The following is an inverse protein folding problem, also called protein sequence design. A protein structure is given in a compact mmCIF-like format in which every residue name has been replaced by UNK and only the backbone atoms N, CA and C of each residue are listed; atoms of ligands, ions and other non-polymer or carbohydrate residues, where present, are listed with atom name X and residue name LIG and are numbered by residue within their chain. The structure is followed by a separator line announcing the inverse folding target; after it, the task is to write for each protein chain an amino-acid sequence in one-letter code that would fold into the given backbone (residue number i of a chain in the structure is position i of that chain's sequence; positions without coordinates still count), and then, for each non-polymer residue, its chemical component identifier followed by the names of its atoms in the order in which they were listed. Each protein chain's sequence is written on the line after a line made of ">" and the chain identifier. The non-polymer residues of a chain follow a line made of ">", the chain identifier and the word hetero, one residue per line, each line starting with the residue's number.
data_IF_343938108518
#
_entry.id   IF_343938108518
#
_cell.length_a   1.000
_cell.length_b   1.000
_cell.length_c   1.000
_cell.angle_alpha   90.00
_cell.angle_beta   90.00
_cell.angle_gamma   90.00
#
_symmetry.space_group_name_H-M   'P 1'
#
loop_
_entity.id
_entity.type
_entity.pdbx_description
1 polymer ?
#
# COMPACT_ATOMS: atom_id res chain seq x y z
N UNK A 1 -10.39 -9.12 -3.55
CA UNK A 1 -11.61 -8.68 -3.79
C UNK A 1 -12.27 -7.67 -3.03
N UNK A 2 -11.75 -7.98 -1.09
CA UNK A 2 -11.72 -7.30 -0.64
C UNK A 2 -10.66 -5.70 -0.52
N UNK A 3 -9.62 -5.63 -0.98
CA UNK A 3 -9.06 -4.77 -1.30
C UNK A 3 -9.76 -3.50 -2.51
N UNK A 4 -10.40 -4.33 -3.43
CA UNK A 4 -11.20 -3.61 -4.30
C UNK A 4 -12.46 -2.59 -3.44
N UNK A 5 -13.01 -3.11 -2.73
CA UNK A 5 -13.93 -2.68 -2.25
C UNK A 5 -13.27 -1.64 -1.26
N UNK A 6 -12.93 -1.76 -0.55
CA UNK A 6 -11.88 -1.00 0.41
C UNK A 6 -11.81 0.19 -0.42
N UNK A 7 -10.55 0.10 -1.58
CA UNK A 7 -10.23 1.17 -1.85
C UNK A 7 -11.09 2.02 -3.13
N UNK A 8 -12.10 1.24 -3.59
CA UNK A 8 -13.42 2.13 -4.85
C UNK A 8 -14.31 1.94 -4.49
N UNK A 9 -14.72 1.50 -3.03
CA UNK A 9 -16.32 0.95 -3.02
C UNK A 9 -16.83 -0.11 -3.79
N UNK A 10 -16.32 -0.70 -5.13
CA UNK A 10 -16.70 -1.38 -5.83
C UNK A 10 -16.93 -2.88 -5.79
N UNK A 11 -18.17 -3.48 -5.78
CA UNK A 11 -18.65 -4.46 -5.08
C UNK A 11 -19.02 -5.79 -5.44
N UNK A 12 -19.77 -5.65 -7.03
CA UNK A 12 -19.73 -6.38 -7.96
C UNK A 12 -18.49 -6.26 -8.74
N UNK A 13 -17.56 -6.91 -8.51
CA UNK A 13 -16.31 -7.39 -9.52
C UNK A 13 -15.48 -8.71 -9.48
N UNK A 14 -15.42 -9.39 -10.52
CA UNK A 14 -14.84 -10.59 -10.88
C UNK A 14 -13.37 -10.31 -11.59
N UNK A 15 -12.66 -11.13 -10.47
CA UNK A 15 -11.14 -11.51 -11.40
C UNK A 15 -11.75 -12.22 -12.84
N UNK A 16 -10.63 -11.54 -13.82
CA UNK A 16 -10.61 -12.41 -15.18
C UNK A 16 -9.79 -12.82 -15.32
N UNK A 17 -8.29 -12.52 -14.56
CA UNK A 17 -7.04 -12.88 -15.33
C UNK A 17 -6.11 -12.61 -14.57
N UNK A 18 -5.09 -13.29 -14.03
CA UNK A 18 -3.75 -12.59 -13.68
C UNK A 18 -2.99 -12.36 -14.16
N UNK A 19 -1.92 -10.67 -14.19
CA UNK A 19 -1.35 -10.12 -15.41
C UNK A 19 0.15 -10.00 -15.13
N UNK A 20 0.31 -10.87 -13.56
CA UNK A 20 2.06 -10.66 -13.04
C UNK A 20 2.07 -10.33 -11.49
N UNK A 21 3.55 -10.41 -11.32
CA UNK A 21 3.87 -9.83 -10.37
C UNK A 21 5.27 -8.93 -10.25
N UNK A 22 5.43 -8.42 -9.24
CA UNK A 22 6.35 -7.53 -9.19
C UNK A 22 7.12 -8.08 -7.80
N UNK A 23 8.11 -8.35 -7.52
CA UNK A 23 8.73 -9.46 -6.45
C UNK A 23 9.02 -8.52 -5.33
N UNK A 24 9.33 -7.18 -5.59
CA UNK A 24 9.82 -6.18 -4.49
C UNK A 24 9.69 -4.78 -4.60
N UNK A 25 9.11 -4.15 -4.51
CA UNK A 25 8.99 -2.26 -4.47
C UNK A 25 10.20 -1.78 -3.39
N UNK A 26 10.24 -2.43 -2.37
CA UNK A 26 10.65 -1.87 -1.30
C UNK A 26 12.62 -1.40 -1.55
N UNK A 27 12.59 -0.33 -1.34
CA UNK A 27 14.54 -0.28 -1.41
C UNK A 27 15.07 -1.38 -0.08
N UNK A 28 16.44 -1.03 -0.46
CA UNK A 28 17.28 -2.41 0.88
C UNK A 28 16.99 -1.96 2.36
N UNK A 29 17.12 -0.40 2.31
CA UNK A 29 16.66 0.03 3.73
C UNK A 29 15.21 0.17 3.92
N UNK A 30 14.04 -0.80 3.40
CA UNK A 30 13.25 -0.12 3.50
C UNK A 30 12.58 -1.47 4.40
N UNK A 31 11.21 -1.86 4.48
CA UNK A 31 10.59 -2.80 5.11
C UNK A 31 8.88 -2.92 5.25
N UNK A 32 8.05 -4.13 5.13
CA UNK A 32 7.05 -3.90 5.13
C UNK A 32 6.60 -4.56 6.26
N UNK A 33 5.17 -3.81 7.16
CA UNK A 33 4.84 -4.77 8.15
C UNK A 33 3.77 -5.67 7.81
N UNK A 34 4.30 -6.84 8.32
CA UNK A 34 3.28 -8.04 7.88
C UNK A 34 2.13 -7.96 8.36
N UNK A 35 1.86 -7.56 9.49
CA UNK A 35 0.72 -7.54 10.40
C UNK A 35 0.46 -6.52 11.52
N UNK A 36 -0.96 -5.88 11.37
CA UNK A 36 -0.94 -4.71 12.68
C UNK A 36 0.01 -4.89 13.77
N UNK A 37 0.79 -3.65 14.00
CA UNK A 37 2.06 -3.38 15.29
C UNK A 37 1.61 -2.05 16.20
N UNK A 38 2.17 -2.69 17.07
CA UNK A 38 2.21 -0.88 17.59
C UNK A 38 3.99 -0.81 17.53
N UNK A 39 4.48 0.42 17.58
CA UNK A 39 6.01 0.20 17.07
C UNK A 39 6.20 0.67 19.05
N UNK A 40 7.12 0.20 19.35
CA UNK A 40 8.01 0.22 20.78
C UNK A 40 9.10 1.10 21.14
N UNK A 41 8.82 2.02 22.40
CA UNK A 41 10.19 2.44 22.85
C UNK A 41 11.59 1.71 22.95
N UNK A 42 11.49 0.58 23.49
CA UNK A 42 12.68 -0.22 23.22
C UNK A 42 12.37 -1.94 23.19
N UNK A 43 13.57 -2.59 22.59
CA UNK A 43 13.51 -3.53 22.24
C UNK A 43 12.97 -4.58 22.93
N UNK A 44 11.97 -4.31 23.53
CA UNK A 44 11.42 -5.11 25.02
C UNK A 44 9.92 -5.72 25.05
N UNK A 45 9.21 -6.90 24.73
CA UNK A 45 7.59 -7.11 25.04
C UNK A 45 6.63 -5.89 26.18
N UNK A 46 7.65 -6.03 26.89
CA UNK A 46 6.83 -5.28 27.92
C UNK A 46 7.02 -3.83 27.87
N UNK A 47 8.22 -3.13 27.17
CA UNK A 47 8.26 -1.52 26.54
C UNK A 47 6.89 -0.83 26.52
N UNK A 48 6.73 0.28 26.77
CA UNK A 48 5.42 1.18 25.84
C UNK A 48 5.66 1.27 25.19
N UNK A 49 4.26 0.71 24.14
CA UNK A 49 4.17 0.96 23.20
C UNK A 49 3.66 2.65 22.71
N UNK A 50 3.83 3.14 21.70
CA UNK A 50 3.21 4.25 21.14
C UNK A 50 1.58 3.89 20.64
N UNK A 51 0.76 4.68 21.06
CA UNK A 51 -0.69 4.82 21.13
C UNK A 51 -1.07 4.55 19.60
N UNK A 52 -0.22 5.12 18.37
CA UNK A 52 -0.99 4.30 16.84
C UNK A 52 -0.92 3.18 16.60
N UNK A 53 -1.46 2.20 16.47
CA UNK A 53 -1.78 1.15 15.36
C UNK A 53 -1.33 1.30 13.81
N UNK A 54 0.01 0.87 13.82
CA UNK A 54 -0.06 0.46 12.51
C UNK A 54 -0.36 -0.76 11.78
N UNK A 55 -0.97 -0.52 10.89
CA UNK A 55 -1.44 -1.86 9.61
C UNK A 55 -0.69 -2.85 9.21
N UNK A 56 -1.08 -3.30 8.54
CA UNK A 56 -0.39 -4.49 7.28
C UNK A 56 -0.33 -3.53 6.24
N UNK A 57 0.98 -3.46 5.59
CA UNK A 57 1.43 -3.15 4.21
C UNK A 57 1.64 -1.66 4.81
N UNK A 58 1.91 -1.58 5.51
CA UNK A 58 2.72 -0.15 5.67
C UNK A 58 4.26 -0.21 5.75
N UNK A 59 5.10 0.75 4.87
CA UNK A 59 6.16 0.67 4.53
C UNK A 59 7.15 1.52 5.85
N UNK A 60 8.04 0.69 6.64
CA UNK A 60 8.97 1.37 7.09
C UNK A 60 10.51 1.51 6.51
N UNK A 61 11.67 2.65 7.09
CA UNK A 61 12.74 2.49 6.93
C UNK A 61 13.22 1.86 8.36
N UNK A 62 14.16 1.01 7.65
CA UNK A 62 15.37 -0.11 8.52
C UNK A 62 16.46 1.01 9.04
N UNK A 63 16.77 0.43 10.58
CA UNK A 63 17.54 1.37 11.31
C UNK A 63 18.49 0.37 11.92
N UNK A 64 18.08 -0.92 12.00
CA UNK A 64 19.01 -2.23 12.54
C UNK A 64 18.38 -3.31 13.40
N UNK A 65 18.89 -3.89 14.03
CA UNK A 65 18.21 -5.27 14.87
C UNK A 65 18.82 -5.39 16.07
N UNK A 66 18.01 -5.83 16.96
CA UNK A 66 18.73 -5.78 18.43
C UNK A 66 17.29 -6.76 19.34
N UNK A 67 18.28 -8.18 19.52
CA UNK A 67 17.61 -9.34 19.60
C UNK A 67 16.06 -10.02 18.69
N UNK A 68 15.02 -9.71 19.25
CA UNK A 68 14.06 -10.26 18.97
C UNK A 68 13.36 -8.97 18.18
N UNK A 69 13.89 -8.07 18.24
CA UNK A 69 12.98 -6.41 18.19
C UNK A 69 14.26 -5.87 16.35
N UNK A 70 13.09 -5.27 15.72
CA UNK A 70 13.83 -4.37 14.68
C UNK A 70 13.54 -2.89 15.04
N UNK A 71 14.74 -2.47 14.83
CA UNK A 71 14.52 -0.52 14.95
C UNK A 71 14.05 0.01 13.84
N UNK A 72 12.96 0.89 13.68
CA UNK A 72 12.30 1.31 12.51
C UNK A 72 12.13 2.44 12.57
N UNK A 73 12.19 3.42 11.57
CA UNK A 73 11.63 5.02 11.49
C UNK A 73 10.26 4.76 10.54
N UNK A 74 9.14 5.76 11.10
CA UNK A 74 8.22 5.86 10.13
C UNK A 74 7.97 7.63 9.91
N UNK A 75 7.68 7.96 8.85
CA UNK A 75 7.55 9.24 8.35
C UNK A 75 6.11 9.74 7.60
N UNK A 76 5.42 10.46 7.86
CA UNK A 76 4.32 10.89 7.51
C UNK A 76 4.77 12.59 7.18
N UNK A 77 4.09 12.71 6.11
CA UNK A 77 4.20 14.34 5.33
C UNK A 77 2.69 14.43 5.56
N UNK A 78 2.48 16.01 5.16
CA UNK A 78 1.30 16.46 5.28
C UNK A 78 0.84 16.30 4.26
N UNK A 79 0.86 15.93 2.94
CA UNK A 79 0.53 16.42 1.82
C UNK A 79 1.61 15.36 0.67
N UNK A 80 0.31 14.73 -0.01
CA UNK A 80 1.78 14.14 -1.66
C UNK A 80 0.78 14.77 -2.77
N UNK A 81 1.56 14.30 -3.85
CA UNK A 81 2.53 13.85 -3.97
C UNK A 81 4.24 14.98 -3.62
N UNK A 82 3.51 16.34 -3.29
CA UNK A 82 4.53 17.53 -2.84
C UNK A 82 4.39 18.35 -1.41
N UNK A 83 5.19 17.45 -0.28
CA UNK A 83 5.02 17.26 0.87
C UNK A 83 6.11 18.77 1.10
N UNK A 84 5.08 19.57 2.04
CA UNK A 84 5.73 20.87 2.71
C UNK A 84 6.06 20.91 4.32
N UNK A 85 5.89 19.89 4.44
CA UNK A 85 6.17 19.69 5.90
C UNK A 85 6.04 18.22 6.67
N UNK A 86 6.87 17.38 7.71
CA UNK A 86 6.61 16.64 8.24
C UNK A 86 5.24 16.47 9.20
N UNK A 87 4.30 15.85 8.67
CA UNK A 87 3.30 15.98 9.95
C UNK A 87 3.33 15.12 10.92
N UNK A 88 4.07 13.76 10.54
CA UNK A 88 4.21 13.08 11.46
C UNK A 88 5.67 12.10 12.00
N UNK A 89 6.22 11.74 13.12
CA UNK A 89 7.85 10.98 12.67
C UNK A 89 7.59 10.24 13.96
N UNK A 90 7.90 8.89 14.21
CA UNK A 90 7.78 7.87 15.29
C UNK A 90 9.10 6.77 14.86
N UNK A 91 9.71 7.16 15.59
CA UNK A 91 11.14 5.85 15.81
C UNK A 91 11.08 4.77 17.07
N UNK A 92 11.26 3.48 16.64
CA UNK A 92 10.97 2.31 17.79
C UNK A 92 11.27 1.14 17.42
N UNK A 93 10.67 0.48 17.95
CA UNK A 93 11.20 -0.85 17.97
C UNK A 93 9.11 -1.72 17.51
N UNK A 94 10.16 -2.80 16.52
CA UNK A 94 8.91 -3.74 16.13
C UNK A 94 9.31 -5.61 16.12
N UNK A 95 8.43 -6.18 17.03
CA UNK A 95 9.29 -7.63 16.78
C UNK A 95 9.77 -8.32 15.12
N UNK A 96 10.69 -8.50 15.13
CA UNK A 96 11.30 -9.11 13.81
C UNK A 96 10.56 -9.60 13.08
N UNK A 97 9.51 -10.99 13.63
CA UNK A 97 8.26 -11.85 13.19
C UNK A 97 6.92 -11.01 12.28
N UNK A 98 7.01 -9.19 12.32
CA UNK A 98 6.14 -8.56 12.14
C UNK A 98 6.62 -7.26 11.10
N UNK A 99 7.30 -8.01 10.25
CA UNK A 99 8.23 -7.42 9.37
C UNK A 99 9.39 -7.90 8.09
N UNK A 100 9.20 -7.94 7.08
CA UNK A 100 9.60 -8.30 5.95
C UNK A 100 10.42 -7.36 4.88
N UNK A 101 11.77 -7.87 4.34
CA UNK A 101 12.21 -7.14 3.68
C UNK A 101 11.60 -7.19 2.07
N UNK A 102 10.75 -8.50 2.07
CA UNK A 102 10.07 -8.57 0.54
C UNK A 102 8.66 -8.34 0.90
N UNK A 103 7.69 -7.47 -0.72
CA UNK A 103 6.61 -6.99 -0.13
C UNK A 103 6.65 -7.33 -2.57
N UNK A 104 6.33 -8.71 -2.48
CA UNK A 104 5.13 -9.18 -3.88
C UNK A 104 4.33 -8.04 -3.82
N UNK A 105 3.93 -7.61 -5.38
CA UNK A 105 2.69 -7.26 -5.91
C UNK A 105 2.29 -7.72 -6.82
N UNK A 106 0.89 -8.25 -6.82
CA UNK A 106 0.53 -9.17 -7.76
C UNK A 106 -0.52 -8.06 -8.35
N UNK A 107 -0.22 -8.16 -9.39
CA UNK A 107 -1.57 -7.93 -10.64
C UNK A 107 -2.87 -8.48 -11.29
N UNK A 108 -4.10 -7.98 -11.07
CA UNK A 108 -5.18 -8.76 -11.29
C UNK A 108 -5.99 -7.74 -12.12
N UNK A 109 -6.43 -8.30 -13.33
CA UNK A 109 -7.39 -7.76 -14.40
C UNK A 109 -8.91 -8.08 -14.08
N UNK A 110 -9.71 -7.22 -13.69
CA UNK A 110 -11.06 -7.68 -12.60
C UNK A 110 -12.21 -6.74 -13.83
N UNK A 111 -13.35 -7.36 -13.91
CA UNK A 111 -14.66 -6.92 -14.38
C UNK A 111 -15.60 -6.35 -13.46
N UNK A 112 -16.05 -5.38 -13.61
CA UNK A 112 -16.90 -4.78 -13.01
C UNK A 112 -18.02 -4.94 -13.50
N UNK A 113 -19.16 -5.35 -12.96
CA UNK A 113 -20.28 -5.86 -13.06
C UNK A 113 -21.86 -5.14 -12.73
N UNK A 114 -20.86 -3.76 -11.83
CA UNK A 114 -22.52 -3.03 -11.67
C UNK A 114 -22.59 -1.44 -12.46
N UNK A 115 -23.63 -1.43 -12.90
CA UNK A 115 -23.42 0.18 -13.16
C UNK A 115 -23.18 1.43 -12.56
N UNK A 116 -21.57 1.90 -12.95
CA UNK A 116 -21.12 2.94 -12.08
C UNK A 116 -21.06 4.16 -12.57
N UNK A 117 -21.31 5.56 -12.05
CA UNK A 117 -20.98 6.78 -12.59
C UNK A 117 -19.20 6.54 -12.97
N UNK A 118 -18.96 7.89 -13.52
CA UNK A 118 -18.21 8.23 -14.32
C UNK A 118 -16.94 8.20 -13.23
N UNK A 119 -17.03 8.73 -12.08
CA UNK A 119 -16.68 9.15 -10.89
C UNK A 119 -17.37 8.97 -9.72
N UNK A 120 -17.11 9.09 -8.11
CA UNK A 120 -17.88 8.67 -7.64
C UNK A 120 -16.84 9.02 -5.96
N UNK A 121 -17.53 9.56 -4.81
CA UNK A 121 -17.25 9.51 -3.67
C UNK A 121 -17.10 8.40 -2.98
N UNK A 122 -16.06 8.22 -2.33
CA UNK A 122 -15.70 6.93 -1.17
C UNK A 122 -14.95 7.64 0.17
N UNK A 123 -15.79 7.80 1.47
CA UNK A 123 -15.46 7.85 2.75
C UNK A 123 -14.39 6.78 2.98
N UNK A 124 -13.08 6.93 3.07
CA UNK A 124 -11.91 6.17 3.84
C UNK A 124 -11.44 6.41 4.73
N UNK A 125 -9.87 5.68 5.19
CA UNK A 125 -8.92 6.73 5.55
C UNK A 125 -9.01 7.65 6.92
N UNK A 126 -10.36 7.48 7.71
CA UNK A 126 -10.32 8.28 9.20
C UNK A 126 -10.89 9.50 8.13
N UNK A 127 -11.98 9.68 7.62
CA UNK A 127 -12.78 10.53 7.36
C UNK A 127 -12.73 10.95 5.90
N UNK A 128 -11.15 10.60 5.37
CA UNK A 128 -10.87 11.41 4.15
C UNK A 128 -11.70 10.83 3.02
N UNK A 129 -12.51 11.57 2.31
CA UNK A 129 -13.13 11.60 0.85
C UNK A 129 -12.53 11.30 -0.23
N UNK A 130 -12.38 10.54 -0.86
CA UNK A 130 -11.48 9.54 -2.17
C UNK A 130 -12.37 9.93 -2.91
N UNK A 131 -11.86 9.90 -4.61
CA UNK A 131 -12.66 10.62 -5.36
C UNK A 131 -12.35 9.67 -6.72
N UNK A 132 -12.69 7.96 -6.43
CA UNK A 132 -12.24 7.11 -8.00
C UNK A 132 -13.00 7.82 -8.66
N UNK A 133 -12.55 7.44 -9.76
CA UNK A 133 -13.12 7.62 -11.14
C UNK A 133 -12.38 6.65 -12.35
N UNK A 134 -13.36 6.11 -13.57
CA UNK A 134 -12.77 5.95 -14.69
C UNK A 134 -11.97 6.83 -15.28
N UNK A 135 -10.84 5.95 -16.18
CA UNK A 135 -9.97 6.61 -16.81
C UNK A 135 -9.58 5.57 -18.44
N UNK A 136 -9.67 5.85 -19.34
CA UNK A 136 -9.46 5.20 -20.45
C UNK A 136 -8.04 4.80 -20.32
N UNK A 137 -7.79 3.43 -20.87
CA UNK A 137 -6.13 2.62 -21.13
C UNK A 137 -5.53 3.05 -22.06
N UNK A 138 -5.97 3.85 -23.35
CA UNK A 138 -5.39 4.33 -24.23
C UNK A 138 -6.27 5.39 -24.45
N UNK A 139 -5.41 7.01 -24.54
CA UNK A 139 -3.58 6.93 -24.25
C UNK A 139 -3.42 6.29 -23.16
N UNK A 140 -2.31 5.84 -22.81
CA UNK A 140 -1.50 5.27 -21.51
C UNK A 140 -2.24 6.25 -20.40
N UNK A 141 -2.59 6.49 -19.52
CA UNK A 141 -3.28 7.01 -18.01
C UNK A 141 -1.82 7.65 -17.62
N UNK A 142 -1.31 9.01 -17.38
CA UNK A 142 -0.07 9.47 -16.68
C UNK A 142 -0.69 9.35 -15.07
N UNK A 143 -0.27 8.03 -14.66
CA UNK A 143 -0.67 7.82 -12.85
C UNK A 143 1.15 8.37 -12.34
N UNK A 144 0.67 9.04 -11.36
CA UNK A 144 1.83 9.54 -10.20
C UNK A 144 3.02 8.37 -9.73
N UNK A 145 3.78 8.63 -8.88
CA UNK A 145 4.59 7.55 -8.42
C UNK A 145 3.95 6.81 -7.30
N UNK A 146 3.78 5.79 -6.77
CA UNK A 146 4.74 4.70 -7.45
C UNK A 146 3.51 3.84 -8.41
N UNK A 147 2.23 4.32 -8.76
CA UNK A 147 1.22 3.57 -9.70
C UNK A 147 1.86 3.88 -11.12
N UNK A 148 2.68 4.74 -11.69
CA UNK A 148 2.80 4.47 -13.29
C UNK A 148 3.44 2.79 -13.23
N UNK A 149 4.93 2.85 -12.11
CA UNK A 149 5.56 1.48 -11.89
C UNK A 149 4.99 0.42 -12.40
N UNK A 150 3.63 0.11 -11.74
CA UNK A 150 2.72 -0.51 -10.98
C UNK A 150 2.17 -1.36 -12.58
N UNK A 151 1.30 -0.01 -12.95
CA UNK A 151 1.04 0.01 -14.62
C UNK A 151 2.09 -0.35 -16.07
N UNK A 152 2.85 -0.12 -15.55
CA UNK A 152 3.87 -0.29 -16.88
C UNK A 152 3.99 -1.54 -16.38
N UNK A 153 3.94 -2.40 -15.38
CA UNK A 153 4.33 -3.90 -14.93
C UNK A 153 3.42 -4.51 -15.55
N UNK A 154 2.36 -4.24 -15.80
CA UNK A 154 1.21 -5.23 -16.38
C UNK A 154 0.85 -4.68 -17.25
N UNK A 155 1.16 -3.20 -18.06
CA UNK A 155 0.29 -2.94 -19.05
C UNK A 155 -0.06 -3.88 -20.60
N UNK A 156 1.18 -3.88 -20.71
CA UNK A 156 0.97 -4.93 -22.31
C UNK A 156 0.02 -6.57 -21.95
N UNK A 157 0.21 -6.80 -21.13
CA UNK A 157 -0.54 -8.00 -20.53
C UNK A 157 -2.20 -7.38 -20.06
N UNK A 158 -2.55 -6.50 -20.09
CA UNK A 158 -4.03 -6.12 -20.21
C UNK A 158 -4.40 -5.73 -21.58
N UNK A 159 -3.83 -5.69 -22.37
CA UNK A 159 -4.67 -5.97 -23.61
C UNK A 159 -4.13 -7.12 -24.80
N UNK A 160 -3.07 -8.65 -24.22
CA UNK A 160 -3.62 -9.58 -24.69
C UNK A 160 -4.76 -10.63 -24.81
N UNK A 161 -5.47 -10.79 -25.50
CA UNK A 161 -6.81 -11.64 -25.23
C UNK A 161 -6.14 -12.99 -24.88
N UNK A 162 -7.33 -13.39 -23.73
CA UNK A 162 -7.42 -14.63 -23.38
C UNK A 162 -7.42 -15.73 -24.73
N UNK A 163 -6.35 -16.38 -24.78
CA UNK A 163 -6.73 -17.53 -25.65
C UNK A 163 -7.75 -18.59 -25.34
#
# INVERSE_FOLDING_TARGET
>A
LREVAEETGLTQVRIVRYLGIMDNELAANERVLTRPVQIRIAPDNTSFPFKKLFTRGVTVQFEGQQGGFTKVSYLEYDQLPNPTSIAFQIIGWVPNDAISSKKPRHFFHLNCEEETAVSWSLPADNNHIFHPFWTPLTPKPALVSPQHTWLDTCYTQIFKRSL
#
